data_IF_397215008497
#
_entry.id   IF_397215008497
#
_cell.length_a   1.000
_cell.length_b   1.000
_cell.length_c   1.000
_cell.angle_alpha   90.00
_cell.angle_beta   90.00
_cell.angle_gamma   90.00
#
_symmetry.space_group_name_H-M   'P 1'
#
loop_
_entity.id
_entity.type
_entity.pdbx_description
1 polymer ?
#
# COMPACT_ATOMS: atom_id res chain seq x y z
N UNK A 1 19.10 -49.95 42.66
CA UNK A 1 19.72 -50.87 41.72
C UNK A 1 18.90 -50.79 40.96
N UNK A 2 18.97 -50.07 39.67
CA UNK A 2 20.41 -49.71 39.06
C UNK A 2 19.73 -48.39 37.95
N UNK A 3 19.25 -47.16 38.41
CA UNK A 3 20.23 -46.35 37.46
C UNK A 3 20.79 -46.74 36.26
N UNK A 4 20.63 -45.81 35.42
CA UNK A 4 20.57 -45.74 33.97
C UNK A 4 21.08 -44.41 33.30
N UNK A 5 22.21 -44.10 33.00
CA UNK A 5 23.25 -43.23 32.70
C UNK A 5 22.63 -41.89 32.05
N UNK A 6 23.32 -41.12 32.65
CA UNK A 6 23.46 -39.43 32.62
C UNK A 6 24.77 -39.30 32.49
N UNK A 7 25.51 -38.97 31.70
CA UNK A 7 26.61 -38.59 31.56
C UNK A 7 27.38 -38.15 30.46
N UNK A 8 27.95 -37.47 29.42
CA UNK A 8 28.30 -36.53 30.65
C UNK A 8 29.20 -35.05 29.46
N UNK A 9 28.21 -34.10 29.48
CA UNK A 9 29.03 -32.58 29.10
C UNK A 9 28.72 -31.88 30.31
N UNK A 10 29.20 -31.76 31.25
CA UNK A 10 28.66 -30.44 32.25
C UNK A 10 29.93 -29.78 31.67
N UNK A 11 29.46 -28.48 32.52
CA UNK A 11 30.65 -27.62 32.08
C UNK A 11 30.85 -26.38 30.92
N UNK A 12 30.90 -25.36 30.83
CA UNK A 12 30.65 -24.10 32.04
C UNK A 12 29.92 -22.97 30.69
N UNK A 13 29.44 -22.33 31.87
CA UNK A 13 29.70 -20.85 32.00
C UNK A 13 29.62 -19.49 31.00
N UNK A 14 28.80 -18.99 31.46
CA UNK A 14 28.70 -17.46 31.01
C UNK A 14 27.92 -16.91 30.00
N UNK A 15 26.67 -16.23 30.37
CA UNK A 15 26.22 -14.85 30.10
C UNK A 15 24.76 -14.88 30.07
N UNK A 16 24.27 -14.44 30.78
CA UNK A 16 23.70 -12.80 30.82
C UNK A 16 22.61 -12.54 29.88
N UNK A 17 21.03 -12.31 29.91
CA UNK A 17 20.38 -11.80 29.25
C UNK A 17 19.67 -12.55 28.48
N UNK A 18 18.19 -13.17 29.64
CA UNK A 18 16.86 -13.40 29.44
C UNK A 18 16.14 -11.80 29.17
N UNK A 19 16.36 -11.28 28.41
CA UNK A 19 15.11 -9.71 27.84
C UNK A 19 15.81 -9.34 26.37
N UNK A 20 14.91 -8.69 25.80
CA UNK A 20 14.94 -8.32 24.66
C UNK A 20 14.59 -9.32 23.34
N UNK A 21 13.94 -9.36 23.03
CA UNK A 21 12.73 -8.10 21.51
C UNK A 21 13.80 -7.78 20.75
N UNK A 22 13.02 -7.15 19.59
CA UNK A 22 13.57 -6.68 18.32
C UNK A 22 13.79 -7.56 17.25
N UNK A 23 13.64 -7.29 16.21
CA UNK A 23 12.56 -6.39 16.02
C UNK A 23 12.19 -7.17 14.61
N UNK A 24 11.00 -7.45 13.76
CA UNK A 24 10.35 -7.45 12.40
C UNK A 24 11.06 -5.94 11.93
N UNK A 25 11.82 -5.72 10.86
CA UNK A 25 12.00 -4.61 10.45
C UNK A 25 10.89 -4.81 9.26
N UNK A 26 10.03 -4.31 9.41
CA UNK A 26 8.54 -3.49 9.14
C UNK A 26 8.80 -2.00 8.81
N UNK A 27 8.78 -1.77 7.46
CA UNK A 27 9.42 -0.16 7.34
C UNK A 27 8.22 0.25 7.75
N UNK A 28 8.45 1.28 9.20
CA UNK A 28 7.08 1.86 9.80
C UNK A 28 7.31 2.82 8.66
N UNK A 29 6.38 3.64 8.10
CA UNK A 29 5.94 4.78 8.06
C UNK A 29 6.19 5.19 8.92
N UNK A 30 7.03 6.22 8.77
CA UNK A 30 7.64 7.80 9.58
C UNK A 30 6.81 7.68 10.25
N UNK A 31 6.94 8.02 11.87
CA UNK A 31 5.81 8.13 12.99
C UNK A 31 5.10 8.84 12.29
N UNK A 32 3.81 8.48 11.96
CA UNK A 32 2.63 9.63 12.03
C UNK A 32 1.81 9.84 12.69
N UNK A 33 2.41 11.58 13.24
CA UNK A 33 2.42 12.09 14.36
C UNK A 33 1.05 12.34 14.41
N UNK A 34 0.53 11.53 15.31
CA UNK A 34 -1.13 11.32 15.84
C UNK A 34 -1.21 13.11 16.70
N UNK A 35 -2.17 13.65 15.82
CA UNK A 35 -2.68 14.84 16.09
C UNK A 35 -3.62 14.92 16.72
N UNK A 36 -3.34 16.02 17.82
CA UNK A 36 -4.61 16.50 18.59
C UNK A 36 -5.50 17.70 18.12
N UNK A 37 -6.78 17.75 18.56
CA UNK A 37 -7.93 18.28 17.90
C UNK A 37 -7.00 19.88 17.50
N UNK A 38 -6.43 20.76 18.77
CA UNK A 38 -5.85 21.69 18.74
C UNK A 38 -4.76 21.78 17.90
N UNK A 39 -3.83 20.96 17.87
CA UNK A 39 -2.59 20.76 16.77
C UNK A 39 -3.05 20.73 15.29
N UNK A 40 -4.39 20.31 15.13
CA UNK A 40 -4.86 20.29 13.20
C UNK A 40 -5.84 21.40 13.48
N UNK A 41 -5.80 22.49 14.18
CA UNK A 41 -6.75 23.51 14.60
C UNK A 41 -7.66 23.34 14.26
N UNK A 42 -8.45 22.76 14.64
CA UNK A 42 -10.06 22.35 14.91
C UNK A 42 -10.18 21.81 16.13
N UNK A 43 -11.89 22.02 16.68
CA UNK A 43 -12.51 22.08 17.84
C UNK A 43 -13.94 21.17 18.14
N UNK A 44 -14.28 20.93 18.98
CA UNK A 44 -15.80 20.30 19.14
C UNK A 44 -16.28 20.85 18.61
N UNK A 45 -17.79 20.69 17.44
CA UNK A 45 -18.47 21.47 16.99
C UNK A 45 -17.82 21.86 15.12
N UNK A 46 -16.51 21.48 14.91
CA UNK A 46 -15.76 21.90 13.65
C UNK A 46 -16.42 20.73 12.94
N UNK A 47 -16.42 21.68 11.50
CA UNK A 47 -17.07 21.25 10.50
C UNK A 47 -16.18 20.42 9.80
N UNK A 48 -15.64 19.21 8.69
CA UNK A 48 -15.13 18.48 8.33
C UNK A 48 -15.80 18.35 6.84
N UNK A 49 -14.66 18.04 5.86
CA UNK A 49 -15.48 16.91 5.03
C UNK A 49 -14.23 15.79 4.92
N UNK A 50 -14.90 14.30 4.70
CA UNK A 50 -14.32 13.80 4.71
C UNK A 50 -14.35 12.80 3.42
N UNK A 51 -12.82 12.50 2.41
CA UNK A 51 -12.79 11.60 0.65
C UNK A 51 -13.22 10.09 1.82
N UNK A 52 -14.11 10.14 0.72
CA UNK A 52 -14.38 8.24 0.72
C UNK A 52 -14.45 8.24 -0.56
N UNK A 53 -14.34 6.92 -0.86
CA UNK A 53 -14.35 5.82 -2.18
C UNK A 53 -15.43 5.07 -1.77
N UNK A 54 -16.33 5.39 -2.97
CA UNK A 54 -17.52 4.26 -2.54
C UNK A 54 -18.07 3.48 -3.44
N UNK A 55 -17.81 2.08 -3.28
CA UNK A 55 -17.98 1.16 -4.58
C UNK A 55 -19.51 0.38 -4.60
N UNK A 56 -20.48 1.18 -5.22
CA UNK A 56 -21.74 0.13 -4.86
C UNK A 56 -21.75 -0.85 -5.60
N UNK A 57 -22.86 -1.81 -5.07
CA UNK A 57 -23.04 -2.86 -5.63
C UNK A 57 -23.58 -3.05 -7.06
N UNK A 58 -23.87 -1.67 -7.53
CA UNK A 58 -24.60 -1.40 -8.95
C UNK A 58 -23.84 0.04 -9.75
N UNK A 59 -22.32 -0.21 -10.19
CA UNK A 59 -22.13 0.70 -10.78
C UNK A 59 -20.45 1.38 -10.50
N UNK A 60 -19.77 2.30 -11.32
CA UNK A 60 -18.64 2.25 -11.37
C UNK A 60 -18.29 3.32 -9.63
N UNK A 61 -17.04 2.78 -9.08
CA UNK A 61 -16.44 3.19 -7.25
C UNK A 61 -16.49 4.93 -8.18
N UNK A 62 -16.58 5.67 -6.89
CA UNK A 62 -16.42 7.06 -6.78
C UNK A 62 -16.53 7.80 -5.84
N UNK A 63 -15.44 8.41 -5.88
CA UNK A 63 -14.63 9.40 -5.12
C UNK A 63 -15.69 10.77 -4.36
N UNK A 64 -15.65 10.73 -3.38
CA UNK A 64 -16.74 12.19 -2.90
C UNK A 64 -16.34 12.63 -1.53
N UNK A 65 -16.47 13.67 -1.41
CA UNK A 65 -16.04 14.57 0.14
C UNK A 65 -17.38 14.08 0.81
N UNK A 66 -17.08 13.87 1.89
CA UNK A 66 -18.78 14.07 2.70
C UNK A 66 -18.28 14.64 4.05
N UNK A 67 -19.40 15.55 4.63
CA UNK A 67 -19.46 16.06 5.44
C UNK A 67 -19.94 15.80 6.70
N UNK A 68 -18.73 16.12 7.95
CA UNK A 68 -19.12 15.65 9.41
C UNK A 68 -18.65 16.68 9.95
N UNK A 69 -19.18 16.51 11.20
CA UNK A 69 -19.24 17.53 12.62
C UNK A 69 -18.28 16.63 13.64
N UNK A 70 -16.88 17.15 13.83
CA UNK A 70 -16.03 16.78 14.92
C UNK A 70 -17.05 16.92 16.55
N UNK A 71 -17.23 16.04 16.88
CA UNK A 71 -18.16 16.11 18.33
C UNK A 71 -17.64 16.26 19.63
N UNK A 72 -16.14 15.54 19.32
CA UNK A 72 -15.93 15.80 20.64
C UNK A 72 -14.80 14.93 20.76
N UNK A 73 -13.75 14.37 22.01
CA UNK A 73 -13.21 12.98 22.59
C UNK A 73 -14.31 11.98 22.61
N UNK A 74 -13.63 10.77 22.40
CA UNK A 74 -14.30 9.32 22.62
C UNK A 74 -13.98 9.14 23.79
N UNK A 75 -14.39 7.86 24.56
CA UNK A 75 -14.21 7.46 25.21
C UNK A 75 -13.23 5.82 24.65
N UNK A 76 -13.64 5.53 23.53
CA UNK A 76 -12.81 4.70 23.06
C UNK A 76 -11.58 4.84 22.66
N UNK A 77 -10.51 3.66 22.85
CA UNK A 77 -9.57 3.22 23.01
C UNK A 77 -8.79 3.15 21.77
N UNK A 78 -7.77 3.04 20.66
CA UNK A 78 -6.85 2.91 19.95
C UNK A 78 -6.30 1.52 20.36
N UNK A 79 -6.51 0.70 19.09
CA UNK A 79 -6.31 -0.76 19.95
C UNK A 79 -4.66 -1.02 19.80
N UNK A 80 -3.97 -0.33 18.89
CA UNK A 80 -2.90 0.04 18.91
C UNK A 80 -1.82 0.79 19.76
N UNK A 81 -2.65 1.79 19.79
CA UNK A 81 -1.86 3.31 20.57
C UNK A 81 -2.75 3.58 21.79
N UNK A 82 -2.77 3.08 23.00
CA UNK A 82 -3.90 3.55 24.24
C UNK A 82 -3.77 5.04 24.73
N UNK A 83 -2.68 5.73 24.40
CA UNK A 83 -2.61 7.00 24.48
C UNK A 83 -2.91 8.30 23.19
N UNK A 84 -3.34 7.55 21.85
CA UNK A 84 -3.88 8.66 20.76
C UNK A 84 -5.42 8.56 21.41
N UNK A 85 -5.04 10.02 21.34
CA UNK A 85 -6.75 10.72 21.20
C UNK A 85 -7.91 10.28 20.40
N UNK A 86 -8.86 9.64 20.78
CA UNK A 86 -9.87 9.29 19.71
C UNK A 86 -11.04 10.44 19.78
N UNK A 87 -11.20 10.55 18.49
CA UNK A 87 -12.61 11.46 18.63
C UNK A 87 -13.72 11.46 18.11
N UNK A 88 -15.36 11.49 17.83
CA UNK A 88 -16.48 11.30 17.76
C UNK A 88 -16.18 12.35 16.44
N UNK A 89 -16.39 12.23 15.32
CA UNK A 89 -16.99 12.13 14.06
C UNK A 89 -18.39 11.70 13.82
N UNK A 90 -19.57 12.73 13.46
CA UNK A 90 -21.27 12.57 13.08
C UNK A 90 -21.07 12.92 11.57
N UNK A 91 -21.61 11.71 10.86
CA UNK A 91 -21.52 12.32 9.59
C UNK A 91 -22.71 12.46 9.05
N UNK A 92 -22.93 13.40 8.31
CA UNK A 92 -24.49 13.83 7.75
C UNK A 92 -24.90 12.76 6.92
N UNK A 93 -26.21 12.72 6.91
CA UNK A 93 -27.05 11.84 6.02
C UNK A 93 -26.89 12.31 4.94
N UNK A 94 -27.10 11.10 3.96
CA UNK A 94 -27.14 11.83 2.47
C UNK A 94 -27.37 10.67 1.79
N UNK A 95 -28.56 10.89 0.87
CA UNK A 95 -29.43 10.05 0.58
C UNK A 95 -29.80 8.80 0.96
N UNK A 96 -28.94 7.82 0.72
CA UNK A 96 -29.05 6.30 1.21
C UNK A 96 -28.98 6.09 2.09
N UNK A 97 -27.88 7.01 3.23
CA UNK A 97 -27.19 6.99 4.22
C UNK A 97 -27.71 7.73 5.63
N UNK A 98 -28.15 7.16 6.68
CA UNK A 98 -28.28 8.13 7.49
C UNK A 98 -27.19 8.33 8.43
N UNK A 99 -27.45 9.09 9.09
CA UNK A 99 -26.14 9.72 10.20
C UNK A 99 -25.59 8.77 10.75
N UNK A 100 -24.24 8.71 10.76
CA UNK A 100 -23.78 7.54 11.37
C UNK A 100 -22.79 8.30 12.03
N UNK A 101 -22.22 7.46 13.34
CA UNK A 101 -21.16 8.11 14.14
C UNK A 101 -20.12 7.36 14.32
N UNK A 102 -18.83 7.69 13.84
CA UNK A 102 -17.68 7.03 13.58
C UNK A 102 -16.39 7.79 14.39
N UNK A 103 -15.74 6.66 14.96
CA UNK A 103 -14.64 6.94 15.67
C UNK A 103 -13.42 7.31 15.38
N UNK A 104 -12.58 8.23 15.43
CA UNK A 104 -11.42 8.48 14.09
C UNK A 104 -10.05 8.98 14.97
N UNK A 105 -8.86 8.69 14.70
CA UNK A 105 -7.27 9.06 15.19
C UNK A 105 -6.92 10.02 14.20
N UNK A 106 -7.14 11.34 14.41
CA UNK A 106 -6.23 12.33 13.47
C UNK A 106 -4.48 11.76 13.50
N UNK A 107 -4.69 11.41 12.47
CA UNK A 107 -2.84 11.04 12.03
C UNK A 107 -2.03 12.54 11.12
N UNK A 108 -2.37 12.61 10.91
CA UNK A 108 -2.41 14.21 10.38
C UNK A 108 -2.77 15.23 10.11
N UNK A 109 -2.43 16.74 9.56
CA UNK A 109 -3.08 17.98 9.32
C UNK A 109 -4.31 17.56 8.31
N UNK A 110 -4.60 16.55 7.36
CA UNK A 110 -5.48 16.15 6.22
C UNK A 110 -5.60 14.67 6.12
N UNK A 111 -5.08 14.13 7.10
CA UNK A 111 -5.25 12.31 7.55
C UNK A 111 -5.53 12.02 8.89
N UNK A 112 -6.85 11.11 8.48
CA UNK A 112 -7.02 10.60 9.86
C UNK A 112 -7.85 9.12 9.44
N UNK A 113 -7.47 8.52 10.58
CA UNK A 113 -7.67 6.81 10.79
C UNK A 113 -9.20 6.61 11.30
N UNK A 114 -9.80 6.06 10.69
CA UNK A 114 -11.35 5.75 10.86
C UNK A 114 -11.57 4.19 11.90
N UNK A 115 -11.45 4.12 13.24
CA UNK A 115 -11.01 3.00 13.81
C UNK A 115 -12.51 1.86 13.66
N UNK A 116 -14.15 2.34 13.20
CA UNK A 116 -14.81 1.37 13.20
C UNK A 116 -14.59 0.37 11.90
N UNK A 117 -13.69 0.92 10.90
CA UNK A 117 -13.33 0.11 9.64
C UNK A 117 -11.75 -0.10 9.50
N UNK A 118 -10.96 0.45 10.24
CA UNK A 118 -9.43 0.23 10.16
C UNK A 118 -9.07 0.93 8.74
N UNK A 119 -9.55 1.97 8.62
CA UNK A 119 -10.09 2.44 7.35
C UNK A 119 -9.00 3.90 7.36
N UNK A 120 -7.86 4.47 6.64
CA UNK A 120 -7.09 5.65 6.62
C UNK A 120 -7.76 6.57 5.37
N UNK A 121 -8.31 7.45 5.69
CA UNK A 121 -8.82 8.43 5.18
C UNK A 121 -8.39 10.01 4.79
N UNK A 122 -8.59 10.59 4.03
CA UNK A 122 -8.12 11.76 4.06
C UNK A 122 -9.35 13.08 4.35
N UNK A 123 -9.04 14.05 5.01
CA UNK A 123 -10.16 15.07 5.51
C UNK A 123 -9.67 16.50 5.53
N UNK A 124 -10.78 17.18 5.04
CA UNK A 124 -10.73 18.75 5.31
C UNK A 124 -11.49 19.92 5.82
N UNK A 125 -11.18 20.93 6.04
CA UNK A 125 -11.88 21.51 6.63
C UNK A 125 -13.28 21.94 5.82
N UNK A 126 -14.48 21.90 5.91
CA UNK A 126 -15.38 22.40 4.96
C UNK A 126 -15.52 24.04 4.64
N UNK A 127 -15.45 23.67 3.23
CA UNK A 127 -14.86 25.41 2.33
C UNK A 127 -13.68 25.58 1.91
N UNK A 128 -12.71 24.55 3.06
CA UNK A 128 -11.45 24.54 2.33
C UNK A 128 -11.04 23.57 1.17
N UNK A 129 -10.31 24.30 -0.22
CA UNK A 129 -10.42 24.19 -1.26
C UNK A 129 -8.49 23.40 -0.99
N UNK A 130 -8.63 22.49 -0.21
CA UNK A 130 -7.41 21.52 0.03
C UNK A 130 -7.71 20.48 -1.61
N UNK A 131 -6.69 21.09 -2.17
CA UNK A 131 -6.28 19.50 -3.13
C UNK A 131 -5.31 18.85 -3.15
N UNK A 132 -5.22 17.80 -2.89
CA UNK A 132 -4.15 16.63 -3.16
C UNK A 132 -3.07 17.72 -3.73
N UNK A 133 -1.98 17.74 -3.05
CA UNK A 133 -1.04 18.20 -3.26
C UNK A 133 -0.37 17.13 -3.45
N UNK A 134 -0.18 16.02 -4.83
CA UNK A 134 0.99 14.89 -4.72
C UNK A 134 1.61 14.84 -3.93
N UNK A 135 1.84 14.36 -2.71
CA UNK A 135 3.46 14.03 -2.31
C UNK A 135 4.20 13.62 -3.14
N UNK A 136 4.53 13.93 -3.69
CA UNK A 136 6.43 13.83 -4.70
C UNK A 136 5.30 13.48 -6.07
N UNK A 137 4.74 14.28 -6.86
CA UNK A 137 5.01 14.26 -8.34
C UNK A 137 3.98 14.84 -9.02
N UNK A 138 4.44 16.12 -9.48
CA UNK A 138 3.43 16.76 -10.80
C UNK A 138 3.67 15.83 -12.11
N UNK A 139 2.67 15.33 -12.09
CA UNK A 139 1.42 14.91 -13.06
C UNK A 139 -0.22 15.03 -13.13
N UNK A 140 -0.10 16.33 -13.60
CA UNK A 140 -1.11 16.53 -13.93
C UNK A 140 -2.15 15.50 -15.17
N UNK A 141 -2.56 15.33 -14.57
CA UNK A 141 -3.11 13.74 -15.67
C UNK A 141 -4.58 14.35 -16.06
N UNK A 142 -4.09 15.79 -16.66
CA UNK A 142 -4.70 15.82 -17.87
C UNK A 142 -5.12 14.34 -18.72
N UNK A 143 -6.17 13.83 -18.39
CA UNK A 143 -6.91 12.27 -19.62
C UNK A 143 -6.85 12.78 -21.06
N UNK A 144 -5.66 13.19 -21.16
CA UNK A 144 -5.35 12.61 -22.93
C UNK A 144 -5.84 11.56 -23.09
N UNK A 145 -6.91 11.48 -23.73
CA UNK A 145 -7.41 10.40 -24.36
C UNK A 145 -7.07 10.29 -25.86
N UNK A 146 -5.77 9.66 -25.83
CA UNK A 146 -4.60 9.37 -26.19
C UNK A 146 -3.07 8.25 -25.97
N UNK A 147 -4.05 7.34 -26.56
CA UNK A 147 -2.81 5.97 -26.30
C UNK A 147 -1.46 6.28 -25.80
N UNK A 148 -1.14 6.21 -24.88
CA UNK A 148 0.32 6.54 -24.06
C UNK A 148 1.16 5.76 -24.74
N UNK A 149 2.16 6.31 -25.66
CA UNK A 149 3.51 5.66 -26.33
C UNK A 149 4.03 5.84 -24.82
N UNK A 150 4.68 4.58 -24.28
CA UNK A 150 5.84 4.90 -23.65
C UNK A 150 6.91 4.79 -24.05
N UNK A 151 8.06 5.39 -23.98
CA UNK A 151 9.62 4.90 -24.10
C UNK A 151 10.68 4.43 -23.44
N UNK A 152 11.85 4.14 -23.97
CA UNK A 152 11.98 3.30 -23.00
C UNK A 152 12.50 4.29 -22.27
N UNK A 153 13.28 5.43 -22.53
CA UNK A 153 13.61 6.74 -21.91
C UNK A 153 12.62 7.02 -20.60
N UNK A 154 11.24 7.06 -20.87
CA UNK A 154 10.53 6.69 -19.49
C UNK A 154 10.41 5.74 -18.80
N UNK A 155 10.51 4.54 -18.95
CA UNK A 155 11.36 3.40 -18.12
C UNK A 155 12.45 3.11 -17.30
N UNK A 156 13.09 4.37 -17.96
CA UNK A 156 14.74 4.34 -17.51
C UNK A 156 14.82 5.37 -16.14
N UNK A 157 13.51 6.17 -16.51
CA UNK A 157 13.49 7.47 -15.73
C UNK A 157 12.64 6.75 -14.01
N UNK A 158 11.18 6.01 -14.41
CA UNK A 158 10.63 5.34 -13.69
C UNK A 158 11.56 3.56 -13.21
N UNK A 159 12.58 3.46 -13.67
CA UNK A 159 14.00 2.70 -12.69
C UNK A 159 14.37 3.15 -11.78
N UNK A 160 14.88 4.58 -12.12
CA UNK A 160 15.63 5.20 -11.29
C UNK A 160 14.98 5.79 -9.97
N UNK A 161 13.78 6.00 -10.09
CA UNK A 161 12.87 6.44 -8.76
C UNK A 161 12.88 4.85 -8.07
N UNK A 162 12.22 4.00 -8.83
CA UNK A 162 11.43 3.06 -8.18
C UNK A 162 12.81 2.09 -7.24
N UNK A 163 14.10 2.58 -8.02
CA UNK A 163 15.24 2.06 -7.04
C UNK A 163 15.71 2.81 -6.13
N UNK A 164 14.97 4.28 -5.81
CA UNK A 164 15.77 5.22 -4.87
C UNK A 164 16.89 6.01 -5.36
N UNK A 165 17.57 5.80 -6.45
CA UNK A 165 18.47 6.11 -6.98
C UNK A 165 19.84 4.56 -6.79
N UNK A 166 19.99 3.86 -6.56
CA UNK A 166 20.32 2.52 -6.49
C UNK A 166 20.55 1.75 -7.56
N UNK A 167 21.34 1.37 -8.21
CA UNK A 167 21.38 0.53 -9.12
C UNK A 167 20.65 -0.41 -9.34
N UNK A 168 19.82 -1.42 -9.73
CA UNK A 168 19.16 -2.64 -10.20
C UNK A 168 20.11 -3.78 -9.36
N UNK A 169 21.11 -3.52 -9.47
CA UNK A 169 22.09 -4.97 -8.74
C UNK A 169 22.31 -4.66 -7.29
N UNK A 170 22.29 -2.92 -6.80
CA UNK A 170 22.20 -3.17 -5.77
C UNK A 170 21.13 -3.38 -4.69
N UNK A 171 19.70 -2.63 -5.49
CA UNK A 171 18.76 -3.04 -4.85
C UNK A 171 18.32 -5.02 -4.80
N UNK A 172 18.72 -5.33 -5.81
CA UNK A 172 18.68 -6.62 -5.76
C UNK A 172 19.74 -7.57 -4.97
N UNK A 173 20.67 -7.43 -4.69
CA UNK A 173 21.71 -8.02 -3.36
C UNK A 173 21.11 -7.66 -2.15
N UNK A 174 20.42 -6.54 -2.12
CA UNK A 174 19.74 -6.29 -0.54
C UNK A 174 18.45 -7.02 -0.31
N UNK A 175 17.52 -6.93 -1.65
CA UNK A 175 16.49 -8.03 -1.26
C UNK A 175 17.01 -9.03 -1.13
N UNK A 176 18.24 -9.84 -1.71
CA UNK A 176 18.84 -11.28 -1.79
C UNK A 176 19.03 -11.74 -0.79
N UNK A 177 19.71 -10.34 0.36
CA UNK A 177 20.84 -10.91 1.64
C UNK A 177 19.49 -10.77 2.55
N UNK A 178 18.29 -9.87 2.63
CA UNK A 178 17.84 -10.73 3.62
C UNK A 178 16.55 -11.84 3.76
N UNK A 179 16.99 -11.79 2.88
CA UNK A 179 16.12 -13.59 2.30
C UNK A 179 16.99 -14.53 2.59
N UNK A 180 15.70 -15.52 3.73
CA UNK A 180 16.67 -17.04 3.60
C UNK A 180 16.85 -18.01 2.55
N UNK A 181 18.27 -18.43 2.93
CA UNK A 181 18.44 -19.57 1.19
C UNK A 181 17.36 -20.63 0.73
N UNK A 182 16.23 -20.93 1.27
CA UNK A 182 15.03 -21.61 0.21
C UNK A 182 14.20 -20.85 -0.35
N UNK A 183 14.74 -19.64 0.65
CA UNK A 183 13.30 -18.52 -0.25
C UNK A 183 13.85 -18.22 -1.53
N UNK A 184 15.47 -17.62 -1.01
CA UNK A 184 16.06 -17.29 -2.27
C UNK A 184 15.80 -18.05 -3.77
N UNK A 185 16.14 -19.70 -3.51
CA UNK A 185 16.28 -20.46 -4.25
C UNK A 185 14.60 -20.38 -4.88
N UNK A 186 13.16 -20.23 -4.05
CA UNK A 186 12.12 -20.32 -4.67
C UNK A 186 11.59 -19.01 -5.67
N UNK A 187 12.30 -17.88 -4.79
CA UNK A 187 11.95 -16.69 -5.72
C UNK A 187 13.40 -17.01 -6.91
N UNK A 188 14.29 -17.28 -7.37
CA UNK A 188 15.16 -17.15 -8.68
C UNK A 188 14.32 -18.37 -9.30
N UNK A 189 13.42 -19.47 -8.90
CA UNK A 189 13.00 -20.80 -9.78
C UNK A 189 11.59 -19.71 -10.08
N UNK A 190 10.90 -19.08 -9.11
CA UNK A 190 9.36 -18.74 -9.89
C UNK A 190 10.04 -17.10 -10.97
N UNK A 191 10.71 -16.27 -10.99
CA UNK A 191 11.03 -15.53 -11.47
C UNK A 191 11.55 -16.21 -13.05
N UNK A 192 12.65 -17.04 -13.05
CA UNK A 192 12.38 -17.79 -13.92
C UNK A 192 11.48 -18.39 -14.96
N UNK A 193 10.53 -19.22 -14.10
CA UNK A 193 9.45 -19.67 -14.70
C UNK A 193 8.72 -18.16 -14.96
N UNK A 194 8.49 -17.12 -14.71
CA UNK A 194 8.02 -15.52 -15.09
C UNK A 194 8.88 -15.46 -16.15
N UNK A 195 9.87 -15.43 -16.88
CA UNK A 195 10.35 -15.12 -17.67
C UNK A 195 10.35 -15.62 -18.78
N UNK A 196 10.37 -16.94 -19.00
CA UNK A 196 10.26 -17.70 -20.08
C UNK A 196 8.57 -17.64 -20.37
N UNK A 197 7.74 -17.54 -19.38
CA UNK A 197 6.34 -17.20 -20.21
C UNK A 197 6.25 -15.57 -20.66
N UNK A 198 6.61 -14.53 -20.09
CA UNK A 198 6.58 -13.51 -20.86
C UNK A 198 7.36 -13.69 -21.94
N UNK A 199 8.50 -13.82 -21.94
CA UNK A 199 8.99 -14.17 -23.68
C UNK A 199 8.75 -15.21 -24.83
N UNK A 200 7.68 -15.81 -23.84
CA UNK A 200 6.86 -17.12 -24.88
C UNK A 200 5.55 -15.76 -25.05
N UNK A 201 5.11 -15.68 -24.44
CA UNK A 201 4.05 -14.46 -24.56
C UNK A 201 3.87 -13.02 -25.63
N UNK A 202 5.26 -12.56 -25.68
CA UNK A 202 5.66 -11.33 -26.24
C UNK A 202 5.72 -12.09 -27.85
N UNK A 203 6.54 -13.11 -28.09
CA UNK A 203 6.85 -13.59 -29.07
C UNK A 203 5.08 -14.07 -29.75
N UNK A 204 4.40 -14.78 -28.66
CA UNK A 204 3.32 -15.06 -29.33
C UNK A 204 2.43 -13.55 -29.97
N UNK A 205 2.18 -12.51 -29.17
CA UNK A 205 1.72 -11.68 -29.65
C UNK A 205 2.48 -10.60 -30.92
N UNK A 206 3.83 -10.75 -31.08
CA UNK A 206 4.31 -10.41 -32.34
C UNK A 206 4.02 -11.27 -33.21
N UNK A 207 4.22 -12.35 -33.13
CA UNK A 207 3.73 -13.99 -34.30
C UNK A 207 2.32 -13.76 -34.44
N UNK A 208 1.20 -12.95 -33.76
CA UNK A 208 -0.17 -12.85 -34.17
C UNK A 208 -0.33 -11.70 -34.61
N UNK A 209 0.22 -10.93 -34.14
CA UNK A 209 -0.22 -9.59 -35.06
C UNK A 209 -0.83 -9.13 -36.54
N UNK A 210 -1.53 -8.86 -36.78
CA UNK A 210 -1.92 -9.25 -38.71
C UNK A 210 -0.78 -8.08 -38.94
N UNK A 211 -0.36 -7.90 -40.06
CA UNK A 211 0.71 -7.46 -41.04
C UNK A 211 0.12 -6.24 -41.46
N UNK A 212 -0.59 -5.61 -41.19
CA UNK A 212 -1.12 -3.88 -40.85
C UNK A 212 -0.52 -2.83 -40.17
N UNK A 213 -0.07 -2.07 -41.11
CA UNK A 213 0.83 -0.60 -40.97
C UNK A 213 1.81 -0.64 -40.41
N UNK A 214 3.31 -1.18 -41.10
CA UNK A 214 3.99 -0.66 -41.65
C UNK A 214 5.41 -0.15 -40.56
N UNK A 215 4.40 -0.50 -38.98
CA UNK A 215 5.54 -0.09 -37.82
C UNK A 215 5.73 -1.19 -36.92
N UNK A 216 6.81 -0.82 -35.94
CA UNK A 216 6.99 -2.41 -34.94
C UNK A 216 5.89 -3.16 -34.41
N UNK A 217 5.96 -3.44 -34.03
CA UNK A 217 4.97 -4.74 -33.59
C UNK A 217 5.24 -3.83 -31.93
N UNK A 218 3.85 -3.82 -31.43
CA UNK A 218 3.07 -2.80 -30.66
C UNK A 218 3.09 -3.26 -29.27
N UNK A 219 3.36 -3.40 -28.20
CA UNK A 219 2.39 -3.86 -27.03
C UNK A 219 1.66 -2.87 -26.43
N UNK A 220 0.54 -3.31 -26.01
CA UNK A 220 -0.81 -2.51 -25.63
C UNK A 220 -1.02 -2.83 -24.52
N UNK A 221 -1.80 -1.80 -23.44
CA UNK A 221 -2.18 -2.45 -22.28
C UNK A 221 -3.27 -3.79 -22.12
N UNK A 222 -4.04 -3.54 -23.49
CA UNK A 222 -4.48 -5.12 -23.54
C UNK A 222 -3.69 -6.22 -23.33
N UNK A 223 -2.28 -6.42 -24.12
CA UNK A 223 -1.21 -7.58 -23.81
C UNK A 223 -1.16 -7.47 -22.91
N UNK A 224 -0.69 -6.67 -21.70
CA UNK A 224 -0.28 -6.43 -20.60
C UNK A 224 -1.29 -7.39 -19.68
N UNK A 225 -2.62 -6.69 -19.65
CA UNK A 225 -3.45 -7.11 -18.71
C UNK A 225 -4.15 -8.74 -19.00
N UNK A 226 -3.90 -9.11 -20.29
CA UNK A 226 -4.13 -10.50 -21.00
C UNK A 226 -3.17 -11.68 -20.67
N UNK A 227 -1.69 -10.97 -20.39
CA UNK A 227 -0.43 -11.67 -19.59
C UNK A 227 -0.48 -12.22 -18.13
N UNK A 228 -1.04 -10.85 -17.04
CA UNK A 228 -1.68 -10.89 -16.36
C UNK A 228 -2.84 -12.27 -15.79
N UNK A 229 -3.69 -12.18 -16.54
CA UNK A 229 -4.63 -13.13 -16.57
C UNK A 229 -4.45 -14.43 -16.61
N UNK A 230 -3.51 -14.10 -17.64
CA UNK A 230 -2.49 -15.83 -17.65
C UNK A 230 -1.52 -16.64 -17.02
N UNK A 231 -1.22 -15.76 -16.51
CA UNK A 231 -0.48 -15.90 -15.37
C UNK A 231 -1.29 -16.12 -13.97
N UNK A 232 -2.26 -15.66 -13.95
CA UNK A 232 -3.30 -15.99 -12.80
C UNK A 232 -3.41 -17.14 -12.75
N UNK A 233 -3.96 -17.60 -13.97
CA UNK A 233 -4.82 -18.82 -14.02
C UNK A 233 -4.19 -20.08 -14.18
N UNK A 234 -2.60 -19.90 -14.77
CA UNK A 234 -1.86 -20.82 -14.60
C UNK A 234 -1.61 -20.72 -12.98
N UNK A 235 -1.37 -19.89 -12.00
CA UNK A 235 -1.06 -20.41 -10.86
C UNK A 235 -2.54 -21.16 -9.90
N UNK A 236 -3.66 -20.90 -10.47
CA UNK A 236 -4.49 -21.38 -9.74
C UNK A 236 -4.64 -22.91 -9.76
N UNK A 237 -4.43 -23.37 -11.45
CA UNK A 237 -4.25 -24.63 -12.04
C UNK A 237 -3.01 -25.61 -11.49
N UNK A 238 -1.90 -25.03 -10.34
CA UNK A 238 -1.07 -25.66 -10.08
C UNK A 238 -1.23 -26.02 -8.42
#
# INVERSE_FOLDING_TARGET
MTDGPALPWAAGENAEAVAQQEATDDVAPAPRSILRMEEAGLTAGARLEVKWNVEPDEGEAYTRWWGATLVGPSTEKHPDHPDASVYELAYDAHDDFDQEKSHVVLMGEHSLLQLDQTEELTWRREGDEWDEVPEDGDDEEEVVDGEAVVTMEDLAEEEKELLGGKTLEEAESEAMSTLEPAKRIAVAAGFRDFADNLVSFLHDVVGSAPESDGGPPTVTAEHVQAFVEHMAKKQRTR
#
